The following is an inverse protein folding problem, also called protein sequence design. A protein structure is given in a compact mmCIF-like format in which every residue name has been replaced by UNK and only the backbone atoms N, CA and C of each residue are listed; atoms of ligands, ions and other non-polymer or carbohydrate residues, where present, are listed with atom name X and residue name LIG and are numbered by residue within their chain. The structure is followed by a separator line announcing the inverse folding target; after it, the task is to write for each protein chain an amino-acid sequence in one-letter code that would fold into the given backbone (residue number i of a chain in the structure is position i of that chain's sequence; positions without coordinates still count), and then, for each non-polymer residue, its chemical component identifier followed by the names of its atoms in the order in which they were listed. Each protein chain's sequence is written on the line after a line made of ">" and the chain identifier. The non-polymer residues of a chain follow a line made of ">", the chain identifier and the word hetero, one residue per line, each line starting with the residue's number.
data_IF_581347623805
#
_entry.id   IF_581347623805
#
_cell.length_a   1.000
_cell.length_b   1.000
_cell.length_c   1.000
_cell.angle_alpha   90.00
_cell.angle_beta   90.00
_cell.angle_gamma   90.00
#
_symmetry.space_group_name_H-M   'P 1'
#
loop_
_entity.id
_entity.type
_entity.pdbx_description
1 polymer ?
#
# COMPACT_ATOMS: atom_id res chain seq x y z
N UNK A 1 9.90 -6.10 -14.58
CA UNK A 1 9.32 -5.71 -15.16
C UNK A 1 8.92 -6.80 -15.99
N UNK A 2 9.73 -7.89 -16.86
CA UNK A 2 9.22 -8.46 -18.03
C UNK A 2 8.50 -9.78 -17.08
N UNK A 3 8.29 -10.28 -16.02
CA UNK A 3 7.63 -10.80 -15.77
C UNK A 3 6.02 -10.51 -15.40
N UNK A 4 6.08 -9.09 -14.93
CA UNK A 4 4.64 -8.54 -15.09
C UNK A 4 4.11 -8.34 -16.97
N UNK A 5 4.68 -7.57 -17.58
CA UNK A 5 4.52 -7.29 -18.83
C UNK A 5 3.71 -8.54 -19.39
N UNK A 6 4.55 -9.79 -19.11
CA UNK A 6 3.54 -11.35 -19.52
C UNK A 6 2.29 -11.52 -19.11
N UNK A 7 1.89 -10.63 -18.41
CA UNK A 7 0.54 -10.90 -17.45
C UNK A 7 -0.62 -9.12 -17.99
N UNK A 8 0.11 -8.48 -19.09
CA UNK A 8 -0.21 -7.27 -19.54
C UNK A 8 -0.29 -6.09 -18.38
N UNK A 9 0.63 -5.99 -17.49
CA UNK A 9 1.34 -4.71 -17.07
C UNK A 9 2.04 -4.21 -17.99
N UNK A 10 1.40 -3.22 -18.63
CA UNK A 10 2.27 -1.99 -19.37
C UNK A 10 3.17 -0.87 -18.56
N UNK A 11 2.68 -0.61 -17.02
CA UNK A 11 3.67 0.44 -16.38
C UNK A 11 3.19 -0.11 -15.28
N UNK A 12 5.04 0.31 -13.66
CA UNK A 12 4.68 -0.35 -12.49
C UNK A 12 5.00 0.65 -11.80
N UNK A 13 4.47 0.92 -10.62
CA UNK A 13 5.43 1.61 -9.64
C UNK A 13 5.63 0.56 -8.51
N UNK A 14 6.74 0.16 -8.60
CA UNK A 14 7.58 -0.36 -7.11
C UNK A 14 7.32 0.07 -5.80
N UNK A 15 7.21 -0.86 -5.12
CA UNK A 15 6.35 -0.40 -3.88
C UNK A 15 7.85 -1.18 -2.57
N UNK A 16 7.31 -0.31 -2.07
CA UNK A 16 8.72 -0.66 -0.32
C UNK A 16 7.56 -1.17 0.44
N UNK A 17 8.47 -1.73 1.61
CA UNK A 17 7.96 -2.86 2.58
C UNK A 17 8.56 -1.44 3.41
N UNK A 18 8.01 -1.50 5.00
CA UNK A 18 8.24 -1.12 6.27
C UNK A 18 9.82 -1.53 6.85
N UNK A 19 10.79 -0.38 6.92
CA UNK A 19 11.60 -1.29 6.98
C UNK A 19 12.93 -0.45 7.30
N UNK A 20 14.25 -0.34 7.83
CA UNK A 20 15.32 0.44 8.35
C UNK A 20 15.70 1.79 7.19
N UNK A 21 15.75 2.81 7.89
CA UNK A 21 16.04 3.97 6.91
C UNK A 21 17.65 3.68 5.87
N UNK A 22 18.21 2.89 6.27
CA UNK A 22 19.71 2.02 5.64
C UNK A 22 19.11 1.38 4.39
N UNK A 23 17.94 0.61 4.28
CA UNK A 23 17.24 -0.20 3.42
C UNK A 23 16.76 0.54 2.79
N UNK A 24 15.65 1.35 2.96
CA UNK A 24 15.24 2.11 2.18
C UNK A 24 16.10 3.02 1.61
N UNK A 25 17.54 3.83 1.65
CA UNK A 25 18.57 4.50 0.94
C UNK A 25 19.19 2.94 -0.25
N UNK A 26 19.26 1.85 0.11
CA UNK A 26 19.87 1.34 -0.41
C UNK A 26 19.33 0.71 -1.58
N UNK A 27 17.65 0.84 -1.27
CA UNK A 27 16.18 0.59 -2.49
C UNK A 27 16.01 1.57 -3.16
N UNK A 28 16.20 3.08 -3.16
CA UNK A 28 16.16 3.85 -3.88
C UNK A 28 17.47 3.88 -4.57
N UNK A 29 18.91 3.37 -4.19
CA UNK A 29 19.77 2.90 -5.08
C UNK A 29 19.77 1.92 -6.01
N UNK A 30 18.99 1.26 -5.70
CA UNK A 30 18.93 0.05 -6.08
C UNK A 30 17.75 -0.10 -7.30
N UNK A 31 16.57 0.74 -7.15
CA UNK A 31 15.45 1.42 -7.74
C UNK A 31 16.36 1.78 -9.44
N UNK A 32 17.17 2.98 -9.23
CA UNK A 32 17.82 3.66 -9.67
C UNK A 32 18.66 3.28 -11.01
N UNK A 33 19.37 1.89 -10.89
CA UNK A 33 19.96 0.99 -11.16
C UNK A 33 18.71 0.06 -11.76
N UNK A 34 17.95 -0.28 -11.27
CA UNK A 34 17.10 -1.35 -12.00
C UNK A 34 16.33 0.16 -13.15
N UNK A 35 16.10 0.91 -13.43
CA UNK A 35 15.34 1.59 -14.48
C UNK A 35 16.25 2.04 -15.24
N UNK A 36 17.68 2.03 -15.32
CA UNK A 36 18.38 2.13 -16.28
C UNK A 36 18.36 0.68 -17.00
N UNK A 37 18.55 -0.29 -16.44
CA UNK A 37 18.79 -1.80 -16.99
C UNK A 37 17.18 -2.16 -17.40
N UNK A 38 16.41 -1.32 -16.82
CA UNK A 38 14.99 -1.99 -17.63
C UNK A 38 14.21 -1.37 -19.37
N UNK A 39 15.17 -2.34 -20.34
CA UNK A 39 14.86 -1.88 -21.30
C UNK A 39 13.87 -2.79 -22.01
N UNK A 40 13.11 -3.43 -21.33
CA UNK A 40 12.38 -4.52 -22.22
C UNK A 40 11.08 -4.79 -20.52
N UNK A 41 9.99 -5.20 -20.71
CA UNK A 41 8.70 -5.50 -19.71
C UNK A 41 8.01 -3.93 -18.98
N UNK A 42 7.35 -3.64 -18.10
CA UNK A 42 6.68 -2.91 -17.71
C UNK A 42 7.41 -1.75 -17.63
N UNK A 43 7.47 -0.47 -17.78
CA UNK A 43 8.07 0.59 -17.28
C UNK A 43 7.77 1.70 -16.05
N UNK A 44 8.79 1.38 -15.49
CA UNK A 44 9.04 1.54 -14.14
C UNK A 44 8.51 3.67 -14.11
N UNK A 45 7.52 3.87 -13.34
CA UNK A 45 6.78 5.29 -13.69
C UNK A 45 7.35 6.26 -12.24
N UNK A 46 7.66 5.16 -10.99
CA UNK A 46 8.12 5.98 -10.12
C UNK A 46 8.24 5.09 -8.96
N UNK A 47 8.29 5.43 -7.75
CA UNK A 47 8.31 4.41 -6.47
C UNK A 47 7.08 4.63 -5.91
N UNK A 48 6.30 3.81 -5.21
CA UNK A 48 5.23 3.90 -3.91
C UNK A 48 6.18 3.70 -2.68
N UNK A 49 6.06 4.49 -1.72
CA UNK A 49 6.43 4.46 -0.39
C UNK A 49 5.71 3.93 1.06
N UNK A 50 5.43 2.69 1.03
CA UNK A 50 4.29 2.11 1.58
C UNK A 50 5.09 2.24 2.86
N UNK A 51 4.18 2.62 4.11
CA UNK A 51 4.74 2.85 5.42
C UNK A 51 6.66 4.20 5.23
N UNK A 52 6.78 4.20 6.52
CA UNK A 52 6.48 3.31 7.81
C UNK A 52 5.75 3.78 8.72
N UNK A 53 4.72 4.91 8.59
CA UNK A 53 4.28 5.33 9.40
C UNK A 53 2.92 4.95 9.05
N UNK A 54 2.93 4.09 9.85
CA UNK A 54 1.29 2.89 9.71
C UNK A 54 0.96 2.65 11.45
N UNK A 55 -0.27 2.32 11.57
CA UNK A 55 -1.44 1.94 12.70
C UNK A 55 -0.40 0.71 13.35
N UNK A 56 -0.12 0.30 14.34
CA UNK A 56 0.32 -0.92 15.13
C UNK A 56 -0.66 -1.75 14.62
N UNK A 57 -1.94 -1.42 15.15
CA UNK A 57 -3.03 -2.71 15.00
C UNK A 57 -3.47 -2.62 13.83
N UNK A 58 -3.09 -2.04 12.45
CA UNK A 58 -3.06 -2.29 11.36
C UNK A 58 -2.16 -3.14 10.55
N UNK A 59 -0.98 -3.35 11.17
CA UNK A 59 0.24 -3.69 10.72
C UNK A 59 0.07 -4.70 9.41
N UNK A 60 -0.48 -5.66 9.43
CA UNK A 60 -0.78 -6.77 8.34
C UNK A 60 1.02 -7.43 8.43
N UNK A 61 1.18 -7.30 7.21
CA UNK A 61 2.68 -8.28 6.82
C UNK A 61 3.96 -7.04 7.31
N UNK A 62 3.55 -5.88 7.30
CA UNK A 62 4.18 -4.95 7.86
C UNK A 62 5.33 -5.22 9.01
N UNK A 63 6.61 -5.47 9.02
CA UNK A 63 7.19 -5.51 10.82
C UNK A 63 7.13 -4.42 11.59
N UNK A 64 6.34 -4.75 12.47
CA UNK A 64 5.81 -3.87 13.71
C UNK A 64 6.85 -3.09 14.46
N UNK A 65 8.23 -3.59 14.03
CA UNK A 65 9.71 -3.35 15.15
C UNK A 65 9.88 -1.52 13.99
N UNK A 66 9.57 -1.01 12.90
CA UNK A 66 9.62 -0.40 12.30
C UNK A 66 9.14 0.73 12.05
N UNK A 67 8.07 0.08 12.48
CA UNK A 67 6.77 1.40 12.58
C UNK A 67 6.56 2.55 13.65
N UNK A 68 6.73 3.72 13.11
CA UNK A 68 6.62 4.91 13.67
C UNK A 68 5.52 6.03 13.43
N UNK A 69 5.71 7.17 14.09
CA UNK A 69 5.14 8.65 13.43
C UNK A 69 5.49 9.39 12.68
N UNK A 70 5.20 10.00 11.60
CA UNK A 70 5.60 10.88 10.66
C UNK A 70 6.51 11.93 11.94
N UNK A 71 7.82 12.36 11.15
CA UNK A 71 8.59 13.39 11.58
C UNK A 71 9.11 14.41 11.03
N UNK A 72 9.35 15.28 10.86
CA UNK A 72 9.15 16.56 9.73
C UNK A 72 10.75 16.25 9.26
N UNK A 73 11.52 16.14 9.91
CA UNK A 73 13.23 16.33 10.07
C UNK A 73 13.48 14.38 9.20
N UNK A 74 12.66 13.65 9.39
CA UNK A 74 12.67 12.60 9.10
C UNK A 74 12.15 11.96 7.31
N UNK A 75 11.21 12.64 6.99
CA UNK A 75 10.14 12.71 6.17
C UNK A 75 10.66 13.41 5.13
N UNK A 76 11.16 14.67 5.63
CA UNK A 76 12.18 15.98 4.32
C UNK A 76 13.41 15.29 4.32
N UNK A 77 14.12 14.58 4.63
CA UNK A 77 15.05 13.85 4.51
C UNK A 77 14.87 12.54 3.58
N UNK A 78 13.75 11.64 3.58
CA UNK A 78 13.67 10.57 2.22
C UNK A 78 13.13 11.18 1.22
N UNK A 79 12.25 12.65 1.30
CA UNK A 79 12.35 13.21 0.24
C UNK A 79 13.13 13.81 -0.30
N UNK A 80 14.48 14.20 -0.03
CA UNK A 80 15.55 14.95 -0.46
C UNK A 80 16.48 13.60 -0.77
N UNK A 81 16.52 12.46 -0.89
CA UNK A 81 17.16 11.55 -0.91
C UNK A 81 16.57 11.00 -1.96
N UNK A 82 15.25 11.00 -2.83
CA UNK A 82 14.90 10.46 -4.03
C UNK A 82 13.68 11.41 -4.74
N UNK A 83 13.98 11.80 -6.05
CA UNK A 83 13.23 12.08 -6.60
C UNK A 83 11.73 11.52 -7.81
N UNK A 84 12.33 10.34 -7.08
CA UNK A 84 11.33 8.74 -7.75
C UNK A 84 10.37 8.41 -6.81
N UNK A 85 10.22 9.12 -5.72
CA UNK A 85 9.03 8.93 -5.17
C UNK A 85 7.27 9.75 -5.62
N UNK A 86 6.24 8.93 -5.99
CA UNK A 86 5.59 9.27 -6.81
C UNK A 86 4.16 9.40 -5.57
N UNK A 87 4.28 8.20 -5.07
CA UNK A 87 3.19 8.00 -4.20
C UNK A 87 3.88 7.52 -2.81
N UNK A 88 2.95 8.22 -1.50
CA UNK A 88 3.60 7.64 -0.23
C UNK A 88 2.20 6.98 1.00
N UNK A 89 2.01 5.90 1.44
CA UNK A 89 1.37 5.44 1.80
C UNK A 89 1.42 5.59 3.68
N UNK A 90 0.20 6.27 4.24
CA UNK A 90 0.28 6.63 5.57
C UNK A 90 -0.92 6.31 6.21
N UNK A 91 -1.07 6.16 7.47
CA UNK A 91 -2.07 5.91 8.33
C UNK A 91 -2.48 7.50 8.98
N UNK A 92 -3.64 8.40 8.53
CA UNK A 92 -3.84 9.25 8.41
C UNK A 92 -4.25 9.93 10.15
N UNK A 93 -4.49 9.12 11.08
CA UNK A 93 -4.94 9.15 12.61
C UNK A 93 -3.47 9.19 13.45
N UNK A 94 -2.68 9.19 12.53
CA UNK A 94 -0.97 9.67 13.41
C UNK A 94 -0.68 10.91 13.13
N UNK A 95 0.09 11.18 14.67
CA UNK A 95 0.14 12.49 14.86
C UNK A 95 1.32 13.06 13.90
N UNK A 96 1.39 13.97 13.04
CA UNK A 96 1.76 14.64 11.99
C UNK A 96 1.49 14.14 10.61
N UNK A 97 0.62 13.16 10.12
CA UNK A 97 0.11 12.47 9.18
C UNK A 97 0.07 13.88 8.21
N UNK A 98 -1.18 14.48 8.71
CA UNK A 98 -1.99 15.65 8.51
C UNK A 98 -1.05 16.83 7.69
N UNK A 99 0.04 17.02 8.47
CA UNK A 99 1.22 18.07 8.14
C UNK A 99 1.91 17.25 6.87
N UNK A 100 2.44 15.99 7.05
CA UNK A 100 3.02 15.65 6.50
C UNK A 100 2.48 15.42 4.66
N UNK A 101 0.71 15.44 4.91
CA UNK A 101 -0.15 15.11 3.60
C UNK A 101 -0.13 17.02 2.79
N UNK A 102 0.30 17.59 3.18
CA UNK A 102 0.91 19.31 2.89
C UNK A 102 1.70 18.72 2.00
N UNK A 103 2.75 18.55 2.87
CA UNK A 103 4.62 18.50 2.02
C UNK A 103 4.46 17.85 1.03
N UNK A 104 3.89 16.18 0.95
CA UNK A 104 3.94 15.33 0.09
C UNK A 104 3.49 16.06 -1.07
N UNK A 105 2.13 17.01 -1.14
CA UNK A 105 1.33 18.10 -2.03
C UNK A 105 2.00 18.77 -2.78
N UNK A 106 2.84 19.64 -1.70
CA UNK A 106 4.31 20.23 -2.79
C UNK A 106 5.04 19.75 -3.04
N UNK A 107 5.28 18.78 -3.04
CA UNK A 107 6.59 17.66 -3.73
C UNK A 107 5.29 16.93 -4.93
N UNK A 108 4.30 16.98 -5.19
CA UNK A 108 3.73 16.43 -6.41
C UNK A 108 3.88 15.26 -5.99
N UNK A 109 3.65 14.50 -4.89
CA UNK A 109 3.71 12.98 -4.59
C UNK A 109 2.31 12.61 -3.72
N UNK A 110 1.55 11.68 -4.32
CA UNK A 110 0.32 11.41 -3.84
C UNK A 110 0.31 10.88 -2.45
N UNK A 111 -0.21 11.73 -1.96
CA UNK A 111 -1.23 10.50 0.03
C UNK A 111 -1.65 10.32 -0.46
N UNK A 112 -1.58 8.82 -0.25
CA UNK A 112 -2.60 7.81 0.39
C UNK A 112 -2.77 7.06 1.45
N UNK A 113 -3.51 6.44 2.22
CA UNK A 113 -4.37 5.95 2.91
C UNK A 113 -4.08 4.66 2.93
N UNK A 114 -3.41 4.18 3.73
CA UNK A 114 -3.07 2.94 3.85
C UNK A 114 -2.85 2.45 5.69
N UNK A 115 -3.05 0.78 5.81
CA UNK A 115 -2.39 0.52 7.32
C UNK A 115 -3.21 1.76 8.71
N UNK A 116 -4.04 1.21 8.60
CA UNK A 116 -5.19 2.28 9.43
C UNK A 116 -5.82 1.91 10.15
N UNK A 117 -5.93 2.44 11.31
CA UNK A 117 -7.38 2.16 12.09
C UNK A 117 -7.95 3.86 12.58
N UNK A 118 -7.61 4.64 11.21
CA UNK A 118 -8.81 5.90 11.35
C UNK A 118 -10.31 5.72 11.24
N UNK A 119 -10.74 6.71 12.12
CA UNK A 119 -12.35 7.05 11.98
C UNK A 119 -12.36 7.99 10.61
N UNK A 120 -14.04 7.65 10.10
CA UNK A 120 -14.03 8.97 9.45
C UNK A 120 -14.11 10.26 9.26
N UNK A 121 -14.46 10.82 10.65
CA UNK A 121 -13.53 11.88 10.98
C UNK A 121 -11.90 12.10 10.79
N UNK A 122 -11.42 11.15 11.04
CA UNK A 122 -9.96 11.65 10.90
C UNK A 122 -9.51 11.61 9.16
N UNK A 123 -10.34 10.29 8.19
CA UNK A 123 -10.18 9.92 6.88
C UNK A 123 -10.50 11.62 6.24
N UNK A 124 -11.52 11.99 7.22
CA UNK A 124 -12.06 13.98 5.89
C UNK A 124 -10.85 14.65 6.81
N UNK A 125 -10.21 14.89 7.55
CA UNK A 125 -9.16 15.86 8.00
C UNK A 125 -8.41 15.30 6.82
N UNK A 126 -7.66 14.37 6.67
CA UNK A 126 -6.76 13.79 6.02
C UNK A 126 -7.19 13.90 4.38
N UNK A 127 -8.65 14.04 4.13
CA UNK A 127 -8.63 14.06 2.70
C UNK A 127 -8.43 15.71 2.05
N UNK A 128 -8.78 16.74 3.55
CA UNK A 128 -8.42 18.12 3.16
C UNK A 128 -7.25 18.38 3.01
N UNK A 129 -6.50 17.47 3.55
CA UNK A 129 -4.57 17.50 3.53
C UNK A 129 -3.83 16.89 1.93
N UNK A 130 -5.02 16.29 1.08
CA UNK A 130 -4.60 15.89 -0.09
C UNK A 130 -4.28 14.58 0.13
N UNK A 131 -4.88 13.42 0.93
CA UNK A 131 -5.23 12.37 1.05
C UNK A 131 -6.32 12.03 0.05
N UNK A 132 -5.94 11.77 -1.18
CA UNK A 132 -7.19 11.85 -1.83
C UNK A 132 -7.44 10.23 -2.39
N UNK A 133 -6.19 9.11 -2.27
CA UNK A 133 -6.30 7.85 -2.87
C UNK A 133 -6.30 6.87 -1.38
N UNK A 134 -6.88 5.86 -1.31
CA UNK A 134 -6.65 4.78 -0.38
C UNK A 134 -6.01 3.88 -0.87
N UNK A 135 -5.33 3.11 -0.60
CA UNK A 135 -3.96 1.89 -0.92
C UNK A 135 -5.33 0.44 -0.49
N UNK A 136 -5.00 -0.53 -1.57
CA UNK A 136 -5.71 -1.64 -1.58
C UNK A 136 -6.66 -1.75 -0.48
N UNK A 137 -8.04 -1.26 -0.65
CA UNK A 137 -9.17 -1.14 0.22
C UNK A 137 -9.31 -2.21 0.57
N UNK A 138 -9.82 -2.36 2.22
CA UNK A 138 -10.50 -3.43 3.06
C UNK A 138 -9.38 -4.05 2.98
N UNK A 139 -8.08 -4.04 2.88
CA UNK A 139 -6.97 -4.48 3.74
C UNK A 139 -6.14 -3.78 4.74
N UNK A 140 -5.72 -4.16 5.74
CA UNK A 140 -5.18 -3.86 6.74
C UNK A 140 -5.95 -2.26 7.07
N UNK A 141 -7.29 -2.08 6.80
CA UNK A 141 -7.85 -1.04 7.32
C UNK A 141 -8.84 -1.23 8.41
N UNK A 142 -9.82 -0.10 8.88
CA UNK A 142 -10.74 0.04 9.73
C UNK A 142 -11.87 0.20 9.10
N UNK A 143 -12.92 -0.62 9.37
CA UNK A 143 -14.38 -0.41 9.23
C UNK A 143 -15.36 -0.21 10.02
N UNK A 144 -16.82 -0.36 10.56
CA UNK A 144 -17.46 -0.02 11.45
C UNK A 144 -16.74 -0.64 12.74
N UNK A 145 -16.40 0.23 13.32
CA UNK A 145 -15.43 0.06 14.68
C UNK A 145 -16.58 0.47 16.02
N UNK A 146 -16.63 0.10 17.06
CA UNK A 146 -17.05 0.30 18.80
C UNK A 146 -16.26 1.27 19.54
N UNK A 147 -16.18 2.10 19.95
CA UNK A 147 -15.33 2.75 20.83
C UNK A 147 -16.64 3.26 22.13
N UNK A 148 -16.15 2.50 23.42
CA UNK A 148 -17.29 3.06 24.43
C UNK A 148 -18.84 3.05 24.04
N UNK A 149 -19.24 1.87 23.27
CA UNK A 149 -20.62 1.08 23.08
C UNK A 149 -21.15 1.90 22.05
N UNK A 150 -20.47 3.41 21.22
CA UNK A 150 -20.34 3.94 20.75
C UNK A 150 -19.65 3.03 19.08
N UNK A 151 -21.04 3.68 17.81
CA UNK A 151 -20.13 3.26 16.17
C UNK A 151 -19.56 4.02 15.95
N UNK A 152 -18.37 4.19 15.35
CA UNK A 152 -17.67 4.45 14.20
C UNK A 152 -17.52 4.31 12.91
N UNK A 153 -17.58 4.81 11.91
CA UNK A 153 -17.42 4.58 10.70
C UNK A 153 -16.49 4.43 10.53
N UNK A 154 -15.71 3.75 9.59
CA UNK A 154 -13.85 4.06 9.36
C UNK A 154 -13.64 4.33 7.65
N UNK A 155 -12.12 3.62 7.40
CA UNK A 155 -11.61 3.95 6.54
C UNK A 155 -12.22 3.29 5.16
N UNK A 156 -13.36 2.38 5.41
CA UNK A 156 -13.58 1.72 4.41
C UNK A 156 -15.23 2.42 4.16
N UNK A 157 -16.27 2.98 5.02
CA UNK A 157 -17.54 3.72 4.98
C UNK A 157 -16.89 5.16 4.45
N UNK A 158 -15.59 5.67 4.77
CA UNK A 158 -15.39 7.01 4.26
C UNK A 158 -14.62 6.98 2.86
N UNK A 159 -14.37 5.55 2.21
CA UNK A 159 -14.37 5.79 0.93
C UNK A 159 -15.13 5.98 -0.16
N UNK A 160 -16.30 5.08 0.84
CA UNK A 160 -17.86 5.47 0.07
C UNK A 160 -18.34 6.54 0.05
N UNK A 161 -18.48 7.48 1.39
CA UNK A 161 -19.05 8.77 1.55
C UNK A 161 -18.20 9.86 0.81
N UNK A 162 -16.77 10.00 0.86
CA UNK A 162 -16.00 10.72 -0.31
C UNK A 162 -15.93 10.69 -1.23
N UNK A 163 -17.06 10.97 -2.80
CA UNK A 163 -17.19 10.67 -3.42
C UNK A 163 -15.96 10.71 -4.57
N UNK A 164 -15.23 11.56 -4.30
CA UNK A 164 -14.10 12.16 -5.29
C UNK A 164 -12.80 11.29 -4.64
N UNK A 165 -12.57 10.50 -3.23
CA UNK A 165 -11.90 9.45 -2.82
C UNK A 165 -11.61 8.70 -3.70
N UNK A 166 -10.73 8.18 -4.82
CA UNK A 166 -10.06 7.07 -5.45
C UNK A 166 -9.90 6.06 -4.22
N UNK A 167 -9.74 4.91 -5.25
CA UNK A 167 -9.54 3.59 -4.88
C UNK A 167 -8.75 2.51 -5.06
N UNK A 168 -7.81 1.73 -4.65
CA UNK A 168 -6.87 0.30 -4.94
C UNK A 168 -7.94 -0.78 -4.29
N UNK A 169 -7.52 -1.31 -5.25
CA UNK A 169 -8.32 -2.81 -4.71
C UNK A 169 -7.57 -4.39 -5.75
N UNK A 170 -7.23 -4.84 -4.30
CA UNK A 170 -6.39 -6.34 -5.10
C UNK A 170 -7.47 -7.31 -5.47
N UNK A 171 -7.59 -7.26 -7.02
CA UNK A 171 -9.02 -7.92 -7.50
C UNK A 171 -8.93 -9.51 -7.73
N UNK A 172 -8.29 -10.28 -6.78
CA UNK A 172 -7.90 -11.65 -7.61
C UNK A 172 -8.76 -13.09 -6.95
N UNK A 173 -10.02 -12.33 -6.42
CA UNK A 173 -11.03 -12.97 -5.91
C UNK A 173 -11.00 -13.85 -4.63
N UNK A 174 -9.63 -13.69 -3.86
CA UNK A 174 -8.81 -14.20 -2.66
C UNK A 174 -8.93 -12.71 -0.97
N UNK A 175 -8.39 -11.30 -1.71
CA UNK A 175 -8.29 -10.33 -0.84
C UNK A 175 -9.70 -9.87 -1.06
N UNK A 176 -10.24 -9.67 -2.33
CA UNK A 176 -11.80 -9.35 -2.64
C UNK A 176 -12.43 -10.20 -3.02
N UNK A 177 -13.36 -11.56 -2.07
CA UNK A 177 -14.22 -12.50 -2.95
C UNK A 177 -15.25 -11.07 -3.98
N UNK A 178 -16.02 -12.07 -4.80
CA UNK A 178 -16.40 -11.68 -5.76
C UNK A 178 -17.58 -10.38 -5.31
N UNK A 179 -18.24 -11.00 -4.12
CA UNK A 179 -19.48 -10.03 -3.33
C UNK A 179 -19.13 -8.72 -3.00
N UNK A 180 -18.09 -8.58 -2.38
CA UNK A 180 -17.23 -7.64 -2.15
C UNK A 180 -16.56 -6.51 -3.19
N UNK A 181 -16.09 -7.33 -4.49
CA UNK A 181 -15.97 -6.59 -5.55
C UNK A 181 -16.91 -5.98 -6.78
N UNK A 182 -18.53 -6.73 -6.77
CA UNK A 182 -19.72 -6.22 -6.61
C UNK A 182 -19.94 -4.86 -6.56
N UNK A 183 -19.70 -5.19 -4.75
CA UNK A 183 -19.84 -3.95 -4.05
C UNK A 183 -18.99 -2.44 -4.59
N UNK A 184 -17.89 -2.91 -4.34
CA UNK A 184 -16.68 -1.76 -4.56
C UNK A 184 -17.35 -1.41 -6.38
N UNK A 185 -17.71 -2.00 -6.75
CA UNK A 185 -17.97 -1.48 -8.53
C UNK A 185 -19.10 -0.48 -8.39
N UNK A 186 -20.00 -1.28 -7.56
CA UNK A 186 -21.33 -0.95 -7.94
C UNK A 186 -21.48 0.57 -7.18
N UNK A 187 -20.95 1.20 -6.21
CA UNK A 187 -21.14 2.16 -5.14
C UNK A 187 -19.73 2.87 -5.12
N UNK A 188 -18.62 2.83 -5.31
CA UNK A 188 -17.59 3.73 -6.09
C UNK A 188 -17.60 3.92 -7.44
N UNK A 189 -17.65 3.16 -8.23
CA UNK A 189 -18.09 3.46 -9.76
C UNK A 189 -16.65 3.24 -10.31
N UNK A 190 -16.17 2.73 -11.72
CA UNK A 190 -15.01 2.24 -12.50
C UNK A 190 -14.66 3.81 -12.26
N UNK A 191 -14.63 4.96 -12.61
CA UNK A 191 -14.04 6.49 -12.82
C UNK A 191 -12.54 6.62 -11.21
N UNK A 192 -13.31 5.75 -9.91
CA UNK A 192 -12.54 5.80 -8.77
C UNK A 192 -12.08 4.85 -8.50
N UNK A 193 -11.84 3.71 -9.28
CA UNK A 193 -11.19 2.54 -8.78
C UNK A 193 -10.29 2.36 -9.78
N UNK A 194 -8.74 1.91 -9.17
CA UNK A 194 -7.58 1.14 -9.51
C UNK A 194 -7.66 0.25 -9.12
N UNK A 195 -7.10 -0.78 -10.28
CA UNK A 195 -6.46 -2.56 -9.97
C UNK A 195 -5.22 -2.22 -9.62
N UNK A 196 -4.87 -2.71 -8.07
CA UNK A 196 -3.33 -3.01 -8.14
C UNK A 196 -3.29 -4.60 -7.87
N UNK A 197 -1.74 -5.30 -8.00
CA UNK A 197 -1.81 -6.34 -7.68
C UNK A 197 -1.11 -6.63 -6.32
N UNK A 198 -0.75 -5.57 -5.70
CA UNK A 198 0.19 -5.72 -4.67
C UNK A 198 0.87 -7.07 -4.44
N UNK A 199 1.65 -7.36 -5.47
CA UNK A 199 2.32 -9.10 -6.23
C UNK A 199 3.76 -8.95 -5.47
N UNK A 200 3.79 -9.65 -4.00
CA UNK A 200 5.10 -9.92 -4.02
C UNK A 200 6.08 -10.92 -5.06
N UNK A 201 7.47 -11.24 -4.71
CA UNK A 201 8.16 -11.81 -5.18
C UNK A 201 7.97 -13.53 -5.36
N UNK A 202 6.78 -13.93 -4.86
CA UNK A 202 6.36 -15.14 -5.57
C UNK A 202 5.13 -15.03 -6.45
N UNK A 203 4.83 -14.13 -6.98
CA UNK A 203 4.10 -14.15 -8.10
C UNK A 203 4.61 -14.58 -9.25
N UNK A 204 3.34 -15.49 -9.92
CA UNK A 204 4.15 -16.64 -10.71
C UNK A 204 5.23 -17.19 -10.82
N UNK A 205 5.53 -17.83 -9.40
CA UNK A 205 6.21 -18.59 -8.77
C UNK A 205 5.19 -20.11 -8.52
N UNK A 206 5.53 -21.13 -7.97
CA UNK A 206 5.39 -22.55 -7.54
C UNK A 206 4.90 -21.82 -6.29
N UNK A 207 3.88 -22.43 -5.47
CA UNK A 207 3.62 -22.80 -4.16
C UNK A 207 4.82 -23.75 -3.14
N UNK A 208 5.08 -22.69 -1.50
CA UNK A 208 5.81 -22.99 -1.26
C UNK A 208 6.51 -21.76 -0.36
N UNK A 209 7.28 -21.96 0.28
CA UNK A 209 8.15 -20.90 1.04
C UNK A 209 8.99 -19.95 0.41
N UNK A 210 8.45 -18.52 0.94
CA UNK A 210 9.30 -17.36 -0.31
C UNK A 210 9.57 -15.98 0.96
N UNK A 211 10.19 -15.53 0.67
CA UNK A 211 10.37 -14.65 2.25
C UNK A 211 10.08 -12.81 1.16
N UNK A 212 9.03 -11.99 2.22
CA UNK A 212 8.83 -10.99 2.21
C UNK A 212 9.48 -9.62 2.05
N UNK A 213 10.14 -8.60 1.30
CA UNK A 213 10.51 -7.89 1.89
C UNK A 213 12.34 -7.99 1.33
N UNK A 214 13.19 -7.94 2.21
CA UNK A 214 14.97 -7.90 2.14
C UNK A 214 15.07 -9.50 1.65
N UNK A 215 15.83 -10.11 0.92
CA UNK A 215 16.54 -11.48 0.99
C UNK A 215 17.51 -11.94 1.83
N UNK A 216 17.78 -10.68 2.66
CA UNK A 216 18.87 -11.37 4.01
C UNK A 216 18.25 -11.11 5.33
N UNK A 217 17.35 -10.26 5.05
CA UNK A 217 16.58 -10.20 6.80
C UNK A 217 14.71 -9.88 6.93
N UNK A 218 14.00 -10.65 4.69
CA UNK A 218 13.27 -10.01 5.16
C UNK A 218 12.27 -11.29 5.69
N UNK A 219 10.90 -11.37 6.28
CA UNK A 219 10.05 -12.42 6.39
C UNK A 219 9.53 -13.26 5.73
N UNK A 220 9.79 -14.77 6.57
CA UNK A 220 9.40 -15.61 6.04
C UNK A 220 7.69 -15.60 5.64
N UNK A 221 7.39 -16.38 4.20
CA UNK A 221 5.92 -16.25 4.48
C UNK A 221 5.48 -17.61 3.27
N UNK A 222 4.49 -18.24 3.56
CA UNK A 222 4.22 -19.33 2.66
C UNK A 222 3.17 -18.88 1.45
N UNK A 223 3.47 -19.41 0.31
CA UNK A 223 2.56 -19.65 -1.15
C UNK A 223 1.85 -20.60 -0.77
N UNK A 224 0.60 -20.28 -0.71
CA UNK A 224 -1.09 -21.52 -0.87
C UNK A 224 -1.95 -20.86 -1.35
N UNK A 225 -2.82 -21.93 -1.61
CA UNK A 225 -4.26 -21.30 -2.17
C UNK A 225 -4.29 -20.23 -2.90
N UNK A 226 -3.32 -20.19 -3.93
CA UNK A 226 -3.30 -18.83 -4.86
C UNK A 226 -3.23 -17.56 -3.87
N UNK A 227 -2.19 -17.21 -2.71
CA UNK A 227 -1.96 -16.06 -2.26
C UNK A 227 -0.94 -16.04 -0.98
N UNK A 228 -0.42 -15.44 -0.51
CA UNK A 228 0.92 -15.31 0.01
C UNK A 228 0.42 -15.30 1.86
N UNK A 229 0.77 -15.87 2.70
CA UNK A 229 0.60 -15.98 3.75
C UNK A 229 1.32 -15.83 4.76
N UNK A 230 1.44 -15.09 5.75
CA UNK A 230 2.30 -15.22 7.24
C UNK A 230 2.23 -16.75 7.82
N UNK A 231 3.26 -17.19 8.34
CA UNK A 231 3.63 -18.61 8.64
C UNK A 231 2.69 -18.98 9.97
N UNK A 232 2.33 -17.91 10.40
CA UNK A 232 0.66 -18.52 11.31
C UNK A 232 -0.52 -18.13 10.90
N UNK A 233 -0.56 -17.47 9.33
CA UNK A 233 -1.85 -17.48 9.09
C UNK A 233 -2.87 -16.36 9.24
N UNK A 234 -1.73 -15.60 10.44
CA UNK A 234 -2.98 -14.38 11.27
C UNK A 234 -3.03 -13.70 9.83
N UNK A 235 -2.14 -13.46 8.65
CA UNK A 235 -2.37 -12.12 7.92
C UNK A 235 -2.22 -12.63 6.47
N UNK A 236 -2.73 -11.58 4.95
CA UNK A 236 -2.04 -12.34 3.73
C UNK A 236 -0.53 -11.10 3.65
N UNK A 237 0.27 -11.78 3.03
CA UNK A 237 1.67 -11.26 2.80
C UNK A 237 2.08 -10.13 1.38
N UNK A 238 0.54 -9.84 0.94
CA UNK A 238 0.90 -9.19 -0.17
C UNK A 238 0.02 -10.33 -1.16
N UNK A 239 0.52 -10.04 -2.32
CA UNK A 239 -0.35 -11.50 -3.26
C UNK A 239 0.83 -11.77 -4.41
N UNK A 240 -0.11 -12.96 -4.53
CA UNK A 240 0.80 -13.29 -6.40
C UNK A 240 -0.21 -12.98 -7.29
N UNK A 241 -1.15 -12.28 -6.86
CA UNK A 241 -1.94 -11.90 -7.90
C UNK A 241 -1.35 -11.53 -9.05
N UNK A 242 -1.55 -11.91 -10.33
CA UNK A 242 -1.13 -11.01 -12.02
C UNK A 242 -2.34 -10.21 -12.43
N UNK A 243 -2.11 -9.28 -13.22
CA UNK A 243 -2.92 -8.46 -13.74
C UNK A 243 -4.03 -9.10 -14.78
N UNK A 244 -3.61 -9.87 -15.25
CA UNK A 244 -4.78 -10.99 -15.76
C UNK A 244 -5.43 -12.03 -15.24
N UNK A 245 -5.75 -11.78 -13.90
CA UNK A 245 -6.09 -12.66 -13.18
C UNK A 245 -7.40 -12.61 -12.27
#
# INVERSE_FOLDING_TARGET
>A
AETHAKYGTTSMVPTTLTCSDTELMNMFATYRKAKVLNTKGAKFIGLHLEGPYFSPKQSGAQDPIYLKKPQPEEYNAILESSEDIIRWSVAPELEGAIKMGHVLQEHHILPSIAHTDAIYEEVTQAYKAGYTHITHLYSAMSSVTRRNAFRYAGVVEAAYLIDDMTVEIIADGIHLPKPLLQFVYKFKGADKIALCTDAMRGAGMPDGESILGSLANGQKVIIEDGVAKMPDRSAFAGSVATTNR
#
